data_IF_111626148028
#
_entry.id   IF_111626148028
#
_cell.length_a   1.000
_cell.length_b   1.000
_cell.length_c   1.000
_cell.angle_alpha   90.00
_cell.angle_beta   90.00
_cell.angle_gamma   90.00
#
_symmetry.space_group_name_H-M   'P 1'
#
loop_
_entity.id
_entity.type
_entity.pdbx_description
1 polymer ?
#
# COMPACT_ATOMS: atom_id res chain seq x y z
N UNK A 1 -19.09 -33.14 18.51
CA UNK A 1 -17.19 -33.55 18.59
C UNK A 1 -17.20 -33.62 17.07
N UNK A 2 -15.83 -33.00 16.92
CA UNK A 2 -15.17 -32.29 15.38
C UNK A 2 -15.57 -32.34 14.07
N UNK A 3 -15.95 -30.77 14.08
CA UNK A 3 -14.60 -30.13 13.26
C UNK A 3 -14.59 -30.56 11.69
N UNK A 4 -15.01 -29.62 11.02
CA UNK A 4 -14.44 -28.36 10.01
C UNK A 4 -13.38 -28.69 9.16
N UNK A 5 -13.67 -28.72 7.98
CA UNK A 5 -12.34 -28.03 6.66
C UNK A 5 -13.23 -27.67 5.96
N UNK A 6 -13.82 -26.38 6.00
CA UNK A 6 -13.51 -24.99 4.33
C UNK A 6 -12.76 -25.01 4.01
N UNK A 7 -12.67 -25.54 3.16
CA UNK A 7 -10.93 -25.13 1.98
C UNK A 7 -11.21 -24.11 1.04
N UNK A 8 -11.22 -22.97 1.57
CA UNK A 8 -10.70 -21.63 0.95
C UNK A 8 -8.86 -21.66 0.20
N UNK A 9 -9.37 -22.18 -1.66
CA UNK A 9 -8.12 -21.75 -2.05
C UNK A 9 -8.29 -20.90 -2.47
N UNK A 10 -6.76 -19.97 -1.75
CA UNK A 10 -6.17 -18.73 -2.16
C UNK A 10 -4.57 -19.00 -2.66
N UNK A 11 -5.13 -19.33 -3.90
CA UNK A 11 -3.53 -19.63 -4.27
C UNK A 11 -3.05 -18.09 -5.03
N UNK A 12 -2.18 -17.80 -3.75
CA UNK A 12 -0.96 -16.79 -3.79
C UNK A 12 -0.14 -17.67 -4.41
N UNK A 13 0.12 -17.32 -6.10
CA UNK A 13 1.37 -18.15 -6.91
C UNK A 13 2.02 -17.02 -7.77
N UNK A 14 3.11 -16.36 -7.16
CA UNK A 14 3.90 -15.33 -8.02
C UNK A 14 4.98 -16.32 -8.81
N UNK A 15 4.91 -15.78 -10.37
CA UNK A 15 5.80 -16.07 -11.17
C UNK A 15 5.96 -16.92 -12.39
N UNK A 16 5.47 -16.75 -13.58
CA UNK A 16 5.38 -17.53 -14.88
C UNK A 16 5.61 -16.15 -15.73
N UNK A 17 6.77 -15.77 -15.98
CA UNK A 17 6.74 -14.72 -17.32
C UNK A 17 6.21 -15.87 -19.23
N UNK A 18 5.10 -16.44 -19.52
CA UNK A 18 5.05 -16.41 -20.60
C UNK A 18 3.63 -15.60 -20.92
N UNK A 19 3.12 -15.03 -22.05
CA UNK A 19 2.34 -14.71 -22.52
C UNK A 19 1.00 -15.78 -22.83
N UNK A 20 0.37 -16.21 -21.80
CA UNK A 20 -0.65 -17.32 -21.09
C UNK A 20 -1.82 -16.90 -21.88
N UNK A 21 -2.01 -16.81 -23.28
CA UNK A 21 -3.34 -17.09 -23.07
C UNK A 21 -4.13 -18.06 -22.48
N UNK A 22 -4.79 -18.08 -21.51
CA UNK A 22 -5.28 -19.44 -20.80
C UNK A 22 -6.41 -20.06 -21.64
N UNK A 23 -5.08 -20.86 -22.66
CA UNK A 23 -6.05 -22.41 -22.77
C UNK A 23 -6.82 -22.74 -22.04
N UNK A 24 -8.06 -22.81 -22.03
CA UNK A 24 -8.40 -23.52 -20.84
C UNK A 24 -8.54 -24.83 -21.40
N UNK A 25 -7.95 -25.96 -20.77
CA UNK A 25 -8.14 -27.04 -21.65
C UNK A 25 -9.35 -27.52 -21.78
N UNK A 26 -10.28 -27.84 -23.23
CA UNK A 26 -11.35 -28.34 -23.26
C UNK A 26 -11.22 -29.74 -22.92
N UNK A 27 -11.76 -29.98 -21.81
CA UNK A 27 -11.94 -31.54 -21.28
C UNK A 27 -13.55 -31.41 -21.34
N UNK A 28 -14.43 -32.69 -21.11
CA UNK A 28 -15.34 -33.23 -20.65
C UNK A 28 -16.15 -32.07 -19.40
N UNK A 29 -15.42 -32.15 -18.52
CA UNK A 29 -15.59 -30.79 -17.49
C UNK A 29 -16.20 -29.71 -17.48
N UNK A 30 -14.69 -29.44 -18.44
CA UNK A 30 -14.80 -27.68 -18.82
C UNK A 30 -16.37 -27.67 -19.87
N UNK A 31 -16.00 -28.61 -20.97
CA UNK A 31 -17.59 -28.21 -21.84
C UNK A 31 -19.08 -28.66 -20.78
N UNK A 32 -19.36 -29.32 -19.78
CA UNK A 32 -20.33 -30.02 -19.02
C UNK A 32 -20.08 -28.09 -17.79
N UNK A 33 -19.33 -27.55 -18.13
CA UNK A 33 -19.95 -26.41 -17.37
C UNK A 33 -20.25 -25.26 -17.79
N UNK A 34 -19.32 -24.74 -19.14
CA UNK A 34 -19.83 -23.82 -20.00
C UNK A 34 -21.34 -24.21 -20.33
N UNK A 35 -21.70 -25.69 -20.99
CA UNK A 35 -23.31 -26.54 -21.18
C UNK A 35 -24.36 -25.64 -20.08
N UNK A 36 -23.55 -26.10 -18.97
CA UNK A 36 -24.47 -25.64 -17.72
C UNK A 36 -24.42 -24.36 -16.93
N UNK A 37 -23.48 -23.85 -17.56
CA UNK A 37 -23.10 -21.80 -17.29
C UNK A 37 -24.33 -21.14 -17.41
N UNK A 38 -25.19 -21.25 -19.05
CA UNK A 38 -26.37 -20.85 -19.00
C UNK A 38 -27.61 -20.44 -17.74
N UNK A 39 -27.85 -22.13 -17.55
CA UNK A 39 -28.64 -22.61 -16.44
C UNK A 39 -28.37 -22.10 -15.34
N UNK A 40 -27.06 -22.48 -14.93
CA UNK A 40 -26.47 -22.13 -13.39
C UNK A 40 -26.24 -20.38 -13.20
N UNK A 41 -26.29 -19.47 -14.27
CA UNK A 41 -26.38 -18.27 -14.28
C UNK A 41 -28.53 -17.72 -13.56
N UNK A 42 -28.84 -18.12 -14.62
CA UNK A 42 -29.99 -18.70 -14.43
C UNK A 42 -30.84 -18.50 -13.11
N UNK A 43 -30.20 -19.83 -12.38
CA UNK A 43 -30.69 -20.40 -11.10
C UNK A 43 -30.28 -19.58 -10.26
N UNK A 44 -29.18 -19.43 -10.72
CA UNK A 44 -28.67 -18.13 -9.02
C UNK A 44 -28.91 -17.12 -9.50
N UNK A 45 -29.51 -16.41 -10.00
CA UNK A 45 -30.20 -15.23 -10.32
C UNK A 45 -28.70 -13.80 -10.89
N UNK A 46 -27.86 -15.13 -11.16
CA UNK A 46 -26.28 -14.16 -11.70
C UNK A 46 -26.56 -13.66 -12.99
N UNK A 47 -28.02 -13.42 -13.74
CA UNK A 47 -27.61 -13.03 -14.47
C UNK A 47 -27.36 -10.92 -14.62
N UNK A 48 -27.89 -11.00 -13.40
CA UNK A 48 -27.02 -9.26 -12.25
C UNK A 48 -25.81 -9.04 -12.50
N UNK A 49 -24.89 -10.54 -12.74
CA UNK A 49 -23.06 -10.06 -12.69
C UNK A 49 -23.36 -9.28 -13.54
N UNK A 50 -22.55 -8.01 -13.33
CA UNK A 50 -22.46 -6.70 -13.55
C UNK A 50 -22.23 -7.22 -15.75
N UNK A 51 -22.64 -6.22 -16.61
CA UNK A 51 -22.22 -5.84 -17.32
C UNK A 51 -21.08 -5.36 -17.25
N UNK A 52 -19.82 -6.22 -18.24
CA UNK A 52 -18.82 -5.43 -18.05
C UNK A 52 -18.73 -4.41 -18.79
N UNK A 53 -18.06 -3.39 -17.74
CA UNK A 53 -17.75 -2.09 -19.27
C UNK A 53 -17.48 -2.09 -20.16
N UNK A 54 -18.13 -1.84 -21.23
CA UNK A 54 -17.96 -1.69 -22.59
C UNK A 54 -16.08 -1.59 -22.98
N UNK A 55 -15.62 -0.38 -22.23
CA UNK A 55 -14.40 -0.68 -22.13
C UNK A 55 -13.28 -0.48 -20.58
N UNK A 56 -12.62 -0.96 -20.60
CA UNK A 56 -11.82 -0.65 -19.41
C UNK A 56 -10.22 -0.81 -19.84
N UNK A 57 -9.52 0.16 -19.58
CA UNK A 57 -8.15 -0.27 -19.60
C UNK A 57 -7.71 0.11 -17.74
N UNK A 58 -6.71 -0.73 -17.74
CA UNK A 58 -6.28 -0.72 -16.50
C UNK A 58 -4.62 -0.84 -16.34
N UNK A 59 -4.12 0.32 -15.64
CA UNK A 59 -2.53 -0.03 -15.98
C UNK A 59 -1.86 -0.22 -14.18
N UNK A 60 -1.22 -1.63 -13.76
CA UNK A 60 -0.57 -1.67 -12.96
C UNK A 60 0.68 -1.12 -12.74
N UNK A 61 0.91 -0.16 -12.22
CA UNK A 61 2.16 0.35 -11.96
C UNK A 61 2.85 0.18 -10.56
N UNK A 62 4.19 0.25 -10.42
CA UNK A 62 4.80 0.24 -9.06
C UNK A 62 4.64 1.55 -7.54
N UNK A 63 3.13 2.37 -8.24
CA UNK A 63 2.75 3.31 -7.30
C UNK A 63 1.29 3.11 -7.22
N UNK A 64 0.91 1.80 -7.85
CA UNK A 64 -0.71 1.52 -7.55
C UNK A 64 -1.37 1.03 -9.40
N UNK A 65 -2.61 0.78 -9.11
CA UNK A 65 -3.42 0.96 -9.99
C UNK A 65 -4.49 1.76 -10.70
N UNK A 66 -4.13 1.85 -12.12
CA UNK A 66 -5.16 2.66 -12.80
C UNK A 66 -5.98 2.81 -13.41
N UNK A 67 -7.45 3.02 -13.81
CA UNK A 67 -8.01 2.47 -14.04
C UNK A 67 -9.21 3.34 -15.18
N UNK A 68 -8.73 3.30 -16.11
CA UNK A 68 -10.31 4.28 -16.86
C UNK A 68 -11.49 2.86 -17.45
N UNK A 69 -12.57 3.85 -17.00
CA UNK A 69 -13.86 3.42 -16.99
C UNK A 69 -14.96 4.77 -17.73
N UNK A 70 -15.90 4.64 -17.25
CA UNK A 70 -16.90 5.74 -17.57
C UNK A 70 -16.03 6.66 -16.60
N UNK A 71 -15.12 6.56 -15.66
CA UNK A 71 -14.32 7.41 -14.74
C UNK A 71 -12.89 7.02 -14.74
N UNK A 72 -12.12 7.90 -13.99
CA UNK A 72 -10.63 7.33 -13.71
C UNK A 72 -10.64 7.05 -12.54
N UNK A 73 -10.07 6.17 -12.11
CA UNK A 73 -10.17 5.31 -10.91
C UNK A 73 -8.69 5.63 -10.54
N UNK A 74 -8.26 5.40 -8.94
CA UNK A 74 -6.92 5.18 -8.68
C UNK A 74 -7.00 4.16 -6.86
N UNK A 75 -6.64 3.43 -7.02
CA UNK A 75 -6.37 1.95 -6.12
C UNK A 75 -4.87 2.10 -5.55
N UNK A 76 -4.64 2.18 -4.50
CA UNK A 76 -3.22 1.52 -3.77
C UNK A 76 -3.24 1.06 -2.43
N UNK A 77 -2.61 -0.25 -2.60
CA UNK A 77 -2.66 -1.23 -0.60
C UNK A 77 -1.76 -0.23 -0.02
N UNK A 78 -1.82 -0.75 1.21
CA UNK A 78 -0.98 -0.22 2.36
C UNK A 78 -1.38 -1.33 3.53
N UNK A 79 0.23 -2.38 3.49
CA UNK A 79 -0.33 -3.11 4.21
C UNK A 79 0.80 -3.19 5.09
N UNK A 80 -0.11 -3.41 6.58
CA UNK A 80 1.34 -3.37 7.90
C UNK A 80 2.26 -4.18 8.58
N UNK A 81 3.14 -3.93 8.52
CA UNK A 81 4.15 -5.06 8.75
C UNK A 81 3.80 -5.66 9.76
N UNK A 82 3.21 -5.38 10.83
CA UNK A 82 2.85 -6.10 12.19
C UNK A 82 1.44 -6.60 12.68
N UNK A 83 0.48 -6.28 12.11
CA UNK A 83 -0.47 -6.74 11.86
C UNK A 83 -1.49 -7.38 10.76
N UNK A 84 -0.39 -6.79 9.78
CA UNK A 84 -1.01 -7.60 8.19
C UNK A 84 -2.16 -7.04 7.79
N UNK A 85 -2.42 -5.88 8.74
CA UNK A 85 -4.29 -5.10 8.83
C UNK A 85 -3.76 -4.63 6.51
N UNK A 86 -4.87 -4.63 6.11
CA UNK A 86 -5.11 -3.51 4.82
C UNK A 86 -5.31 -2.37 5.06
N UNK A 87 -4.80 -1.10 4.62
CA UNK A 87 -5.52 0.24 4.55
C UNK A 87 -5.39 -0.26 2.91
N UNK A 88 -6.56 0.45 2.22
CA UNK A 88 -7.03 0.86 1.13
C UNK A 88 -7.04 2.00 0.88
N UNK A 89 -5.96 2.76 0.05
CA UNK A 89 -6.28 4.14 -0.80
C UNK A 89 -7.19 4.31 -1.64
N UNK A 90 -8.26 4.27 -2.17
CA UNK A 90 -8.77 4.61 -3.12
C UNK A 90 -9.36 6.26 -3.82
N UNK A 91 -9.56 6.61 -4.69
CA UNK A 91 -10.04 8.12 -5.53
C UNK A 91 -10.83 7.53 -7.04
N UNK A 92 -11.27 8.04 -7.10
CA UNK A 92 -12.59 8.39 -8.48
C UNK A 92 -12.46 10.11 -8.88
N UNK A 93 -12.17 10.29 -10.43
CA UNK A 93 -12.02 11.63 -10.97
C UNK A 93 -13.10 11.78 -12.14
N UNK A 94 -13.77 12.77 -11.96
CA UNK A 94 -14.85 13.01 -13.41
C UNK A 94 -13.79 13.71 -14.32
N UNK A 95 -12.35 13.35 -15.15
CA UNK A 95 -12.16 13.74 -16.38
C UNK A 95 -11.92 12.16 -17.56
N UNK A 96 -12.73 12.77 -18.41
CA UNK A 96 -12.97 11.69 -19.91
C UNK A 96 -11.87 11.95 -20.65
N UNK A 97 -10.61 12.54 -20.60
CA UNK A 97 -9.83 12.32 -21.46
C UNK A 97 -8.46 11.76 -21.01
N UNK A 98 -8.83 10.56 -21.59
CA UNK A 98 -7.83 9.24 -21.70
C UNK A 98 -6.65 9.83 -21.68
N UNK A 99 -6.23 9.95 -20.74
CA UNK A 99 -4.37 10.30 -20.69
C UNK A 99 -3.18 9.16 -21.43
N UNK A 100 -3.90 8.02 -21.08
CA UNK A 100 -3.58 6.62 -22.42
C UNK A 100 -4.40 6.13 -22.67
N UNK A 101 -5.07 6.12 -24.28
CA UNK A 101 -6.02 5.82 -25.24
C UNK A 101 -5.34 4.30 -25.24
N UNK A 102 -6.83 3.68 -25.36
CA UNK A 102 -6.31 1.79 -25.61
C UNK A 102 -5.90 2.17 -27.15
N UNK A 103 -6.10 2.27 -28.12
CA UNK A 103 -4.96 3.03 -29.03
C UNK A 103 -3.52 2.62 -29.01
N UNK A 104 -3.42 3.91 -28.18
CA UNK A 104 -1.82 4.10 -27.58
C UNK A 104 -1.21 2.68 -26.87
N UNK A 105 -2.08 2.53 -26.27
CA UNK A 105 -2.08 0.78 -25.78
C UNK A 105 -1.41 -0.30 -26.47
N UNK A 106 -2.73 -0.32 -27.51
CA UNK A 106 -2.24 -1.47 -28.61
C UNK A 106 -1.21 -1.25 -28.96
N UNK A 107 -0.98 0.19 -29.71
CA UNK A 107 0.13 0.14 -30.40
C UNK A 107 1.51 0.08 -30.11
N UNK A 108 1.50 -0.13 -28.78
CA UNK A 108 2.95 -0.45 -28.04
C UNK A 108 3.48 -1.57 -28.40
N UNK A 109 4.92 -1.53 -28.42
CA UNK A 109 5.63 -3.18 -28.42
C UNK A 109 6.18 -3.27 -27.35
N UNK A 110 6.08 -4.55 -27.01
CA UNK A 110 6.69 -5.20 -25.93
C UNK A 110 8.56 -5.37 -25.91
N UNK A 111 8.92 -4.56 -25.24
CA UNK A 111 10.48 -5.13 -25.25
C UNK A 111 10.93 -5.36 -23.98
N UNK A 112 11.14 -6.68 -24.26
CA UNK A 112 11.93 -7.21 -22.97
C UNK A 112 13.89 -7.17 -22.59
N UNK A 113 13.53 -6.12 -21.37
CA UNK A 113 14.48 -5.93 -21.26
C UNK A 113 15.05 -6.33 -20.20
N UNK A 114 16.70 -7.05 -19.79
CA UNK A 114 16.88 -7.31 -18.50
C UNK A 114 16.66 -6.24 -17.78
N UNK A 115 16.42 -6.65 -16.25
CA UNK A 115 16.23 -5.78 -15.45
C UNK A 115 15.69 -4.28 -15.28
N UNK A 116 14.12 -4.55 -16.06
CA UNK A 116 13.20 -3.37 -16.71
C UNK A 116 11.84 -3.77 -15.56
N UNK A 117 11.66 -2.91 -14.79
CA UNK A 117 10.04 -3.00 -14.09
C UNK A 117 9.40 -3.30 -14.99
N UNK A 118 8.06 -4.23 -15.18
CA UNK A 118 7.09 -4.61 -16.14
C UNK A 118 6.09 -3.78 -15.52
N UNK A 119 5.15 -3.38 -16.90
CA UNK A 119 4.09 -2.20 -16.59
C UNK A 119 2.64 -3.29 -17.38
N UNK A 120 2.26 -3.70 -16.70
CA UNK A 120 1.18 -4.71 -17.11
C UNK A 120 0.10 -4.05 -17.15
N UNK A 121 -0.50 -4.26 -18.87
CA UNK A 121 -1.28 -3.36 -19.43
C UNK A 121 -2.98 -4.30 -19.57
N UNK A 122 -3.89 -3.97 -18.92
CA UNK A 122 -5.22 -5.04 -18.89
C UNK A 122 -6.54 -3.76 -19.50
N UNK A 123 -7.32 -4.79 -20.85
CA UNK A 123 -8.71 -3.99 -21.12
C UNK A 123 -9.27 -4.98 -21.19
N UNK A 124 -10.79 -4.46 -21.73
CA UNK A 124 -11.83 -5.56 -22.12
C UNK A 124 -12.40 -4.80 -23.48
N UNK A 125 -12.14 -4.94 -24.21
CA UNK A 125 -12.97 -5.01 -25.78
C UNK A 125 -13.45 -5.81 -26.25
N UNK A 126 -14.92 -5.46 -26.59
CA UNK A 126 -15.75 -6.66 -27.53
C UNK A 126 -15.85 -7.72 -26.56
N UNK A 127 -15.72 -8.00 -25.01
CA UNK A 127 -16.04 -9.24 -24.04
C UNK A 127 -14.64 -9.87 -24.09
N UNK A 128 -13.43 -9.17 -24.66
CA UNK A 128 -12.40 -10.29 -24.74
C UNK A 128 -11.17 -9.61 -23.62
N UNK A 129 -11.27 -10.56 -22.61
CA UNK A 129 -9.97 -9.86 -21.85
C UNK A 129 -8.35 -9.83 -22.22
N UNK A 130 -7.60 -8.61 -22.40
CA UNK A 130 -6.43 -8.79 -22.95
C UNK A 130 -5.54 -8.07 -21.96
N UNK A 131 -4.52 -8.82 -21.39
CA UNK A 131 -2.77 -8.19 -20.83
C UNK A 131 -2.01 -7.96 -21.33
N UNK A 132 -1.15 -7.50 -21.80
CA UNK A 132 0.18 -7.28 -22.01
C UNK A 132 0.63 -6.82 -21.12
N UNK A 133 2.19 -7.67 -20.82
CA UNK A 133 3.48 -6.98 -20.09
C UNK A 133 4.11 -6.33 -21.00
N UNK A 134 4.76 -4.75 -20.39
CA UNK A 134 5.36 -3.63 -20.85
C UNK A 134 6.77 -3.63 -20.41
N UNK A 135 7.72 -4.20 -20.87
CA UNK A 135 9.30 -3.74 -20.14
C UNK A 135 9.60 -2.08 -20.46
N UNK A 136 10.04 -1.33 -19.71
CA UNK A 136 10.61 -0.58 -19.45
C UNK A 136 10.16 0.87 -20.81
N UNK A 137 8.49 0.63 -20.75
CA UNK A 137 8.03 1.69 -21.08
C UNK A 137 7.87 2.83 -20.44
N UNK A 138 9.04 4.00 -20.87
CA UNK A 138 8.73 5.22 -20.05
C UNK A 138 7.60 6.42 -20.72
N UNK A 139 7.23 6.57 -22.17
CA UNK A 139 6.37 7.23 -22.49
C UNK A 139 5.19 6.98 -21.36
N UNK A 140 4.41 5.70 -21.35
CA UNK A 140 3.26 6.05 -19.98
C UNK A 140 3.96 5.91 -18.49
N UNK A 141 4.84 5.40 -17.97
CA UNK A 141 5.33 5.81 -17.12
C UNK A 141 5.67 7.38 -16.72
N UNK A 142 5.76 8.18 -17.66
CA UNK A 142 5.41 9.48 -17.92
C UNK A 142 4.28 9.96 -17.58
N UNK A 143 3.59 9.81 -18.16
CA UNK A 143 2.12 9.70 -18.65
C UNK A 143 1.82 9.60 -16.82
N UNK A 144 1.63 8.14 -16.32
CA UNK A 144 1.26 7.85 -15.08
C UNK A 144 1.81 8.74 -13.96
N UNK A 145 3.00 9.59 -14.14
CA UNK A 145 3.53 10.47 -13.25
C UNK A 145 2.97 11.37 -13.29
N UNK A 146 2.64 12.11 -13.97
CA UNK A 146 1.64 13.25 -14.55
C UNK A 146 0.23 13.57 -13.66
N UNK A 147 -0.13 12.08 -13.98
CA UNK A 147 -1.46 11.60 -13.57
C UNK A 147 -1.31 12.19 -11.84
N UNK A 148 -0.47 10.99 -11.26
CA UNK A 148 -0.14 10.90 -9.68
C UNK A 148 0.42 12.20 -9.04
N UNK A 149 1.18 13.42 -9.73
CA UNK A 149 1.31 14.91 -9.07
C UNK A 149 -0.43 15.42 -9.24
N UNK A 150 -1.17 15.47 -10.48
CA UNK A 150 -2.05 16.26 -10.67
C UNK A 150 -3.05 16.18 -10.10
N UNK A 151 -3.81 14.66 -9.37
CA UNK A 151 -4.67 14.49 -9.17
C UNK A 151 -4.64 13.30 -7.87
N UNK A 152 -3.75 12.53 -7.59
CA UNK A 152 -3.66 11.47 -6.81
C UNK A 152 -2.50 12.32 -5.51
N UNK A 153 -1.48 13.04 -5.58
CA UNK A 153 -0.40 13.14 -4.39
C UNK A 153 -0.97 13.80 -3.74
N UNK A 154 -1.61 14.76 -3.66
CA UNK A 154 -2.02 15.38 -2.36
C UNK A 154 -3.31 15.05 -1.36
N UNK A 155 -3.94 14.16 -2.37
CA UNK A 155 -5.19 13.06 -2.02
C UNK A 155 -4.28 12.02 -0.66
N UNK A 156 -3.42 11.59 -0.98
CA UNK A 156 -2.76 10.11 -0.85
C UNK A 156 -1.99 10.57 -0.02
N UNK A 157 -1.30 11.88 0.29
CA UNK A 157 -0.68 12.12 1.37
C UNK A 157 -1.45 12.58 2.49
N UNK A 158 -2.60 13.09 2.26
CA UNK A 158 -3.87 13.09 3.72
C UNK A 158 -4.10 11.75 3.81
N UNK A 159 -4.18 10.63 3.25
CA UNK A 159 -4.66 9.26 3.64
C UNK A 159 -3.66 8.94 4.74
N UNK A 160 -2.07 9.31 3.92
CA UNK A 160 -1.31 8.47 4.45
C UNK A 160 -0.81 9.07 6.51
N UNK A 161 -1.16 10.54 6.37
CA UNK A 161 -1.58 11.48 7.45
C UNK A 161 -2.14 10.15 8.49
N UNK A 162 -3.44 10.09 7.65
CA UNK A 162 -4.37 9.41 8.54
C UNK A 162 -4.54 7.48 8.89
N UNK A 163 -2.83 7.00 8.38
CA UNK A 163 -2.86 5.77 8.70
C UNK A 163 -2.88 6.22 10.11
N UNK A 164 -3.08 4.38 10.84
CA UNK A 164 -2.71 4.17 12.56
C UNK A 164 -0.91 3.88 12.09
N UNK A 165 -0.72 4.20 13.27
CA UNK A 165 0.84 4.37 13.93
C UNK A 165 1.17 2.84 13.34
N UNK A 166 2.33 2.68 12.42
CA UNK A 166 2.71 1.18 11.95
C UNK A 166 4.05 1.32 10.83
N UNK A 167 4.23 0.39 10.63
CA UNK A 167 5.69 0.24 9.62
C UNK A 167 4.42 -0.20 8.54
N UNK A 168 4.58 0.06 7.13
CA UNK A 168 3.73 -0.03 5.83
C UNK A 168 4.46 -0.49 4.96
N UNK A 169 4.11 -2.16 4.01
CA UNK A 169 4.63 -2.12 3.10
C UNK A 169 3.46 -1.31 2.04
N UNK A 170 4.31 -0.63 0.90
CA UNK A 170 3.45 -0.02 -0.25
C UNK A 170 4.29 -0.65 -1.21
N UNK A 171 4.32 -1.57 -2.15
CA UNK A 171 5.09 -1.95 -3.04
C UNK A 171 6.83 -1.83 -2.42
N UNK A 172 7.71 -1.60 -3.55
CA UNK A 172 9.00 -1.69 -3.25
C UNK A 172 9.56 -0.31 -1.78
N UNK A 173 8.54 -0.21 -1.20
CA UNK A 173 8.74 1.25 -0.26
C UNK A 173 8.48 0.58 1.24
N UNK A 174 8.90 0.75 1.81
CA UNK A 174 8.47 1.10 3.68
C UNK A 174 8.15 2.24 4.10
N UNK A 175 6.98 2.47 4.85
CA UNK A 175 6.85 3.53 5.14
C UNK A 175 5.86 3.38 6.81
N UNK A 176 7.11 4.07 7.40
CA UNK A 176 7.23 4.27 8.74
C UNK A 176 6.01 4.89 8.69
N UNK A 177 4.60 5.31 9.62
CA UNK A 177 3.62 6.36 10.47
C UNK A 177 3.56 6.24 11.83
N UNK A 178 4.22 7.01 12.56
CA UNK A 178 3.98 7.10 14.06
C UNK A 178 3.03 8.44 13.99
N UNK A 179 1.87 8.01 14.94
CA UNK A 179 0.84 8.92 15.26
C UNK A 179 1.35 9.55 16.43
N UNK A 180 1.40 11.19 16.63
CA UNK A 180 1.32 11.58 17.92
C UNK A 180 -0.16 11.70 18.30
N UNK A 181 -0.11 11.90 19.83
CA UNK A 181 -1.21 11.18 20.62
C UNK A 181 -1.95 12.46 20.25
N UNK A 182 -3.16 13.00 20.28
CA UNK A 182 -3.86 14.14 20.21
C UNK A 182 -4.02 14.78 20.93
N UNK A 183 -4.11 15.89 20.96
CA UNK A 183 -3.91 17.22 22.45
C UNK A 183 -5.65 16.62 23.32
N UNK A 184 -6.51 16.14 22.23
CA UNK A 184 -7.84 15.89 23.20
C UNK A 184 -7.95 14.71 23.79
N UNK A 185 -6.74 13.91 23.73
CA UNK A 185 -6.39 12.50 24.50
C UNK A 185 -5.80 12.95 26.05
N UNK A 186 -6.17 12.42 26.81
CA UNK A 186 -4.97 12.51 27.96
C UNK A 186 -3.77 11.87 28.21
N UNK A 187 -2.63 12.74 27.54
CA UNK A 187 -1.41 12.28 27.55
C UNK A 187 -0.78 11.92 29.44
N UNK A 188 0.17 11.08 29.21
CA UNK A 188 0.69 10.75 30.43
C UNK A 188 2.03 11.92 30.47
N UNK A 189 2.34 11.94 32.07
CA UNK A 189 3.65 12.98 32.11
C UNK A 189 4.75 12.86 31.68
N UNK A 190 4.99 11.53 31.18
CA UNK A 190 6.55 10.61 30.29
C UNK A 190 5.87 11.49 29.01
N UNK A 191 4.84 11.04 28.43
CA UNK A 191 4.66 11.50 27.13
C UNK A 191 5.05 12.84 27.01
N UNK A 192 4.15 14.12 28.15
CA UNK A 192 4.04 15.67 27.94
C UNK A 192 5.78 15.65 27.95
N UNK A 193 6.34 15.04 28.98
CA UNK A 193 7.89 15.35 29.10
C UNK A 193 8.59 15.30 27.70
N UNK A 194 8.41 14.46 26.95
CA UNK A 194 8.94 13.99 25.93
C UNK A 194 8.64 14.62 24.78
N UNK A 195 7.41 14.99 24.58
CA UNK A 195 7.08 16.13 23.96
C UNK A 195 7.85 17.24 24.02
N UNK A 196 7.80 17.44 25.33
CA UNK A 196 8.77 19.03 25.57
C UNK A 196 10.18 19.04 25.07
N UNK A 197 10.87 17.29 25.36
CA UNK A 197 12.29 17.39 25.37
C UNK A 197 12.34 17.60 23.71
N UNK A 198 11.45 17.31 22.86
CA UNK A 198 11.87 17.30 21.23
C UNK A 198 11.68 18.88 20.54
N UNK A 199 10.58 19.87 21.66
CA UNK A 199 10.22 20.79 21.53
C UNK A 199 11.68 21.89 21.66
N UNK A 200 12.11 21.35 22.80
CA UNK A 200 13.57 21.93 23.04
C UNK A 200 14.88 22.06 22.38
N UNK A 201 14.50 21.06 21.83
CA UNK A 201 15.67 20.16 20.50
C UNK A 201 15.25 20.95 19.47
N UNK A 202 13.77 21.83 18.70
CA UNK A 202 13.50 21.94 17.59
C UNK A 202 13.14 20.82 16.62
N UNK A 203 12.86 19.92 17.00
CA UNK A 203 12.01 18.75 16.59
C UNK A 203 10.59 19.21 16.59
N UNK A 204 10.10 18.91 15.28
CA UNK A 204 8.98 18.63 14.95
C UNK A 204 8.32 17.25 15.17
N UNK A 205 7.09 17.01 15.57
CA UNK A 205 5.96 16.01 15.49
C UNK A 205 5.30 16.14 15.55
N UNK A 206 4.63 17.02 14.19
CA UNK A 206 3.25 17.44 13.90
C UNK A 206 3.05 16.67 12.87
N UNK A 207 3.97 16.15 12.24
CA UNK A 207 4.04 15.13 10.52
C UNK A 207 4.53 13.77 10.91
N UNK A 208 3.07 13.16 11.21
CA UNK A 208 3.49 11.30 11.24
C UNK A 208 4.04 11.12 10.49
N UNK A 209 4.96 11.73 9.16
CA UNK A 209 5.77 10.82 8.42
C UNK A 209 7.22 11.19 8.41
N UNK A 210 7.48 12.18 9.53
CA UNK A 210 8.82 13.09 9.71
C UNK A 210 9.20 12.79 11.17
N UNK A 211 8.60 11.72 12.13
CA UNK A 211 8.82 11.41 13.15
C UNK A 211 9.94 11.15 13.98
N UNK A 212 10.87 11.21 14.84
CA UNK A 212 11.69 10.96 15.54
C UNK A 212 11.46 9.47 16.04
N UNK A 213 12.60 8.57 15.65
CA UNK A 213 12.05 7.22 16.35
C UNK A 213 12.27 7.24 18.26
N UNK A 214 11.80 6.41 18.69
CA UNK A 214 11.37 6.04 20.25
C UNK A 214 11.85 4.82 20.12
N UNK A 215 12.83 4.67 21.44
CA UNK A 215 13.20 3.47 21.76
C UNK A 215 13.53 3.24 23.33
N UNK A 216 12.57 1.65 23.66
CA UNK A 216 12.78 1.61 24.98
C UNK A 216 13.56 0.56 24.98
N UNK A 217 14.46 0.34 25.99
CA UNK A 217 15.53 -0.96 26.42
C UNK A 217 15.86 -1.62 24.59
N UNK A 218 16.14 -0.36 23.77
CA UNK A 218 16.55 -1.09 22.12
C UNK A 218 15.52 -1.31 21.28
N UNK A 219 14.20 -1.85 22.20
CA UNK A 219 13.19 -2.19 21.27
C UNK A 219 12.47 -0.95 20.43
N UNK A 220 12.25 -0.25 19.02
CA UNK A 220 11.52 0.96 18.70
C UNK A 220 10.29 0.59 19.53
N UNK A 221 9.87 1.98 19.68
CA UNK A 221 7.94 1.96 19.97
C UNK A 221 7.28 2.90 19.32
N UNK A 222 5.97 3.46 19.17
CA UNK A 222 5.10 4.47 18.62
C UNK A 222 5.17 5.08 19.88
N UNK A 223 4.47 6.64 18.92
CA UNK A 223 4.39 7.48 20.43
C UNK A 223 2.87 7.01 21.11
N UNK A 224 1.86 6.55 20.81
CA UNK A 224 0.96 6.29 21.34
C UNK A 224 0.88 5.07 21.96
N UNK A 225 2.32 4.44 22.26
CA UNK A 225 2.85 3.27 23.18
C UNK A 225 3.67 4.20 24.53
N UNK A 226 3.95 5.14 24.63
CA UNK A 226 4.69 6.36 25.44
C UNK A 226 3.56 6.72 26.98
N UNK A 227 2.17 6.37 26.46
CA UNK A 227 1.03 6.76 27.46
C UNK A 227 0.93 5.28 28.13
N UNK A 228 1.11 4.65 27.72
CA UNK A 228 1.66 3.29 28.08
C UNK A 228 2.81 2.94 29.56
N UNK A 229 3.63 3.54 29.35
CA UNK A 229 4.52 3.33 30.27
C UNK A 229 4.64 4.75 31.84
N UNK A 230 5.12 3.99 32.25
CA UNK A 230 4.82 5.09 33.70
C UNK A 230 6.38 5.50 33.85
N UNK A 231 6.54 7.19 33.81
CA UNK A 231 7.73 8.20 34.25
C UNK A 231 8.53 7.23 35.66
N UNK A 232 7.73 6.26 36.54
CA UNK A 232 8.62 5.59 37.19
C UNK A 232 9.96 4.75 36.96
N UNK A 233 9.09 4.05 36.05
CA UNK A 233 9.95 2.73 35.58
C UNK A 233 11.16 3.58 34.61
N UNK A 234 11.41 4.89 34.34
CA UNK A 234 12.32 5.35 33.35
C UNK A 234 13.32 5.86 34.26
N UNK A 235 14.69 5.34 34.12
CA UNK A 235 15.94 5.37 34.65
C UNK A 235 16.62 6.73 33.83
N UNK A 236 16.71 6.77 31.95
CA UNK A 236 17.52 7.66 32.00
C UNK A 236 16.39 7.67 30.14
N UNK A 237 16.60 8.85 29.77
CA UNK A 237 16.72 9.52 28.24
C UNK A 237 17.68 10.06 27.84
N UNK A 238 17.86 9.69 26.59
CA UNK A 238 18.86 10.46 26.10
C UNK A 238 18.40 10.97 24.90
N UNK A 239 18.48 11.90 23.59
CA UNK A 239 18.38 12.30 22.36
C UNK A 239 19.78 12.45 21.76
N UNK A 240 19.19 12.05 20.91
CA UNK A 240 19.85 11.87 19.73
C UNK A 240 19.69 12.90 18.51
N UNK A 241 20.63 13.49 17.25
CA UNK A 241 20.00 13.81 16.17
C UNK A 241 21.30 14.36 15.30
N UNK A 242 20.90 14.68 13.91
CA UNK A 242 21.37 14.57 12.70
C UNK A 242 22.44 13.33 12.37
N UNK A 243 23.75 13.75 12.38
CA UNK A 243 24.57 12.29 11.96
C UNK A 243 24.92 11.65 13.28
N UNK A 244 24.59 11.85 14.76
CA UNK A 244 24.72 11.12 15.59
C UNK A 244 23.61 9.89 15.69
N UNK A 245 22.41 10.36 15.22
CA UNK A 245 21.20 9.33 14.97
C UNK A 245 21.16 8.54 14.15
N UNK A 246 21.82 8.85 12.97
CA UNK A 246 21.83 8.35 11.61
C UNK A 246 23.17 7.42 11.31
N UNK A 247 23.90 8.07 12.11
CA UNK A 247 25.29 6.77 12.71
C UNK A 247 24.71 5.34 12.97
N UNK A 248 23.53 5.89 13.82
CA UNK A 248 23.53 4.22 14.96
C UNK A 248 22.41 4.04 14.63
N UNK A 249 21.38 4.17 13.94
CA UNK A 249 20.02 4.02 13.60
C UNK A 249 19.91 4.13 12.22
N UNK A 250 20.62 4.37 11.34
CA UNK A 250 20.33 4.55 9.94
C UNK A 250 19.44 5.96 9.31
N UNK A 251 19.35 6.09 8.21
CA UNK A 251 18.93 6.95 7.56
C UNK A 251 17.23 7.03 8.22
N UNK A 252 16.82 6.24 8.51
CA UNK A 252 15.33 6.27 8.96
C UNK A 252 15.54 7.30 10.22
N UNK A 253 16.13 7.19 10.76
CA UNK A 253 16.75 8.08 12.08
C UNK A 253 17.00 9.71 11.60
N UNK A 254 16.83 10.45 11.16
CA UNK A 254 17.33 11.73 9.84
C UNK A 254 16.38 12.82 10.74
N UNK A 255 15.30 12.07 11.24
CA UNK A 255 14.02 13.51 12.17
C UNK A 255 14.39 13.11 13.73
N UNK A 256 15.56 12.67 14.17
CA UNK A 256 16.09 12.07 15.67
C UNK A 256 15.95 11.01 16.01
N UNK A 257 16.53 10.56 17.26
CA UNK A 257 15.94 9.22 18.18
C UNK A 257 16.15 9.51 19.33
N UNK A 258 15.07 9.19 20.58
CA UNK A 258 14.74 9.37 22.15
C UNK A 258 14.87 7.79 22.17
N UNK A 259 16.21 7.82 23.15
CA UNK A 259 16.21 6.54 23.31
C UNK A 259 15.80 6.28 25.22
N UNK A 260 15.43 5.53 25.84
CA UNK A 260 14.47 5.13 26.95
C UNK A 260 15.26 4.26 27.55
N UNK A 261 15.72 3.88 28.52
CA UNK A 261 16.03 3.18 29.84
C UNK A 261 14.89 3.21 30.78
N UNK A 262 14.67 1.22 30.89
CA UNK A 262 13.52 0.97 32.12
C UNK A 262 14.72 0.33 32.94
N UNK A 263 13.86 0.51 34.44
CA UNK A 263 14.74 -0.24 35.33
C UNK A 263 14.45 -1.73 35.37
N UNK A 264 13.17 -2.22 34.86
CA UNK A 264 13.05 -3.77 34.42
C UNK A 264 14.23 -4.32 33.97
N UNK A 265 15.14 -4.07 33.36
CA UNK A 265 16.18 -4.65 33.10
C UNK A 265 17.52 -4.90 33.92
N UNK A 266 16.91 -4.45 35.27
CA UNK A 266 18.27 -4.90 36.55
C UNK A 266 18.16 -5.58 37.47
N UNK A 267 17.48 -6.56 36.91
CA UNK A 267 17.15 -7.70 38.02
C UNK A 267 17.52 -8.86 37.19
#
# INVERSE_FOLDING_TARGET
>A
MNFLYLVVFLFVGFIGYGQNTIEIFQDRKTELFYDNLGATLKRNQLDSIQQSPTKIVRIWGGGGIYTWKDTFEFQRLFINSETQEIQLFKMEAKRPDEIVTLKEVQALKSKMVIDCPSLEVEWVEHQQYVVKSLGCNREIRSKLVQIYDALISDKMDVFIQQLPSGSYYNGMRNLLVNQPIREETQKSNLYKKIEEEFHKNEIDISNPLQQPLIYVDNKMIYFEDLNRLKEEDILSSFLLKGVEATAMYGSIAMYGVIVLKTSSHLN
#
